data_IF_976729122745
#
_entry.id   IF_976729122745
#
_cell.length_a   1.000
_cell.length_b   1.000
_cell.length_c   1.000
_cell.angle_alpha   90.00
_cell.angle_beta   90.00
_cell.angle_gamma   90.00
#
_symmetry.space_group_name_H-M   'P 1'
#
loop_
_entity.id
_entity.type
_entity.pdbx_description
1 polymer ?
#
# COMPACT_ATOMS: atom_id res chain seq x y z
N UNK A 1 26.00 -12.09 9.40
CA UNK A 1 25.29 -10.58 9.10
C UNK A 1 24.79 -10.67 7.62
N UNK A 2 25.15 -10.97 6.64
CA UNK A 2 24.72 -11.06 5.40
C UNK A 2 23.22 -11.33 4.94
N UNK A 3 22.97 -12.85 5.71
CA UNK A 3 21.88 -12.88 5.30
C UNK A 3 20.74 -12.45 6.27
N UNK A 4 20.53 -11.60 7.01
CA UNK A 4 20.17 -10.70 8.07
C UNK A 4 20.13 -9.89 7.22
N UNK A 5 20.95 -8.80 6.23
CA UNK A 5 21.05 -7.77 5.48
C UNK A 5 19.46 -8.28 4.42
N UNK A 6 19.98 -9.22 3.64
CA UNK A 6 19.11 -9.95 2.61
C UNK A 6 17.74 -9.97 2.83
N UNK A 7 17.30 -10.89 3.94
CA UNK A 7 16.07 -10.97 4.64
C UNK A 7 15.55 -9.77 5.07
N UNK A 8 15.64 -8.51 5.80
CA UNK A 8 15.71 -7.22 6.27
C UNK A 8 15.44 -6.23 5.08
N UNK A 9 16.30 -6.06 3.69
CA UNK A 9 16.20 -5.74 2.68
C UNK A 9 14.76 -6.03 2.10
N UNK A 10 14.95 -7.53 1.94
CA UNK A 10 13.27 -8.33 1.35
C UNK A 10 12.32 -8.33 1.98
N UNK A 11 11.81 -7.35 3.68
CA UNK A 11 11.14 -7.02 3.99
C UNK A 11 10.43 -6.11 3.49
N UNK A 12 11.81 -4.95 3.59
CA UNK A 12 11.80 -3.28 2.84
C UNK A 12 11.23 -3.63 1.70
N UNK A 13 11.80 -4.13 0.42
CA UNK A 13 10.86 -4.26 -0.37
C UNK A 13 9.06 -4.41 -0.58
N UNK A 14 9.36 -5.90 0.00
CA UNK A 14 7.82 -6.49 0.21
C UNK A 14 6.99 -5.54 0.78
N UNK A 15 7.48 -4.20 1.61
CA UNK A 15 6.76 -3.35 2.42
C UNK A 15 6.00 -2.35 1.20
N UNK A 16 7.15 -1.76 0.48
CA UNK A 16 7.62 -0.70 -0.28
C UNK A 16 6.38 -1.33 -1.63
N UNK A 17 6.95 -2.36 -2.05
CA UNK A 17 5.63 -2.65 -3.26
C UNK A 17 4.39 -3.10 -3.17
N UNK A 18 4.01 -3.22 -1.85
CA UNK A 18 2.67 -3.85 -1.83
C UNK A 18 1.94 -2.91 -0.88
N UNK A 19 2.65 -1.87 -0.01
CA UNK A 19 2.20 -0.41 -0.05
C UNK A 19 1.85 0.34 -0.25
N UNK A 20 3.21 1.35 -0.79
CA UNK A 20 3.35 2.17 -0.95
C UNK A 20 3.32 2.53 -2.57
N UNK A 21 3.93 1.71 -3.13
CA UNK A 21 3.72 1.65 -4.52
C UNK A 21 2.04 1.16 -5.09
N UNK A 22 1.75 0.64 -4.26
CA UNK A 22 0.13 0.42 -4.59
C UNK A 22 -1.14 1.77 -4.25
N UNK A 23 -0.36 2.34 -3.00
CA UNK A 23 -1.10 3.39 -2.95
C UNK A 23 -0.62 4.75 -4.03
N UNK A 24 0.22 4.91 -4.33
CA UNK A 24 0.72 5.03 -5.73
C UNK A 24 -0.22 5.14 -7.17
N UNK A 25 -0.49 3.93 -6.92
CA UNK A 25 -0.84 3.16 -8.23
C UNK A 25 -2.71 3.74 -7.82
N UNK A 26 -3.69 3.69 -6.72
CA UNK A 26 -4.74 4.58 -6.41
C UNK A 26 -4.28 5.16 -6.61
N UNK A 27 -4.00 6.47 -5.87
CA UNK A 27 -3.98 7.75 -6.30
C UNK A 27 -3.91 8.14 -7.83
N UNK A 28 -2.60 7.30 -8.41
CA UNK A 28 -2.66 7.71 -9.78
C UNK A 28 -4.06 7.30 -10.63
N UNK A 29 -4.49 6.40 -10.24
CA UNK A 29 -5.74 6.05 -10.98
C UNK A 29 -7.18 6.85 -10.56
N UNK A 30 -7.14 7.80 -9.22
CA UNK A 30 -7.71 7.92 -8.78
C UNK A 30 -7.87 9.77 -9.54
N UNK A 31 -6.60 9.93 -9.86
CA UNK A 31 -6.03 11.56 -10.76
C UNK A 31 -6.72 11.18 -12.06
N UNK A 32 -5.99 10.17 -12.47
CA UNK A 32 -6.26 9.69 -14.14
C UNK A 32 -7.80 9.76 -14.27
N UNK A 33 -8.69 9.54 -13.58
CA UNK A 33 -10.08 9.43 -13.92
C UNK A 33 -11.33 10.16 -13.21
N UNK A 34 -10.17 11.64 -12.42
CA UNK A 34 -10.77 12.95 -12.12
C UNK A 34 -10.71 13.57 -13.72
N UNK A 35 -9.22 13.43 -14.41
CA UNK A 35 -9.33 14.43 -15.66
C UNK A 35 -10.33 14.16 -16.68
N UNK A 36 -11.07 13.19 -16.44
CA UNK A 36 -12.26 12.97 -17.20
C UNK A 36 -13.68 13.54 -16.89
N UNK A 37 -14.15 13.42 -15.62
CA UNK A 37 -14.72 14.06 -14.69
C UNK A 37 -14.90 15.77 -15.00
N UNK A 38 -13.51 16.23 -14.73
CA UNK A 38 -13.39 17.54 -15.35
C UNK A 38 -13.10 18.00 -16.96
N UNK A 39 -13.58 17.26 -17.74
CA UNK A 39 -13.32 17.31 -18.81
C UNK A 39 -11.89 17.33 -19.43
N UNK A 40 -10.89 17.40 -18.62
CA UNK A 40 -9.61 18.02 -19.61
C UNK A 40 -9.25 16.58 -20.14
N UNK A 41 -8.11 17.29 -20.89
CA UNK A 41 -7.18 16.04 -21.82
C UNK A 41 -6.86 14.90 -21.64
N UNK A 42 -7.20 13.55 -21.95
CA UNK A 42 -6.67 12.74 -21.54
C UNK A 42 -5.71 12.23 -22.89
N UNK A 43 -4.50 12.38 -22.53
CA UNK A 43 -3.64 11.43 -23.37
C UNK A 43 -2.28 10.97 -22.87
N UNK A 44 -1.52 10.65 -23.74
CA UNK A 44 0.02 9.58 -23.04
C UNK A 44 0.66 10.81 -22.00
N UNK A 45 0.68 11.91 -22.49
CA UNK A 45 1.56 13.00 -21.38
C UNK A 45 1.11 13.39 -20.88
N UNK A 46 -0.48 13.88 -20.49
CA UNK A 46 -1.33 13.96 -19.34
C UNK A 46 -1.10 12.99 -17.91
N UNK A 47 -1.32 11.67 -18.76
CA UNK A 47 -0.67 10.60 -17.79
C UNK A 47 0.08 10.27 -17.68
N UNK A 48 1.52 10.59 -18.19
CA UNK A 48 2.36 10.55 -17.53
C UNK A 48 2.95 11.43 -16.72
N UNK A 49 2.12 12.81 -16.63
CA UNK A 49 2.58 13.97 -15.95
C UNK A 49 2.53 13.64 -14.48
N UNK A 50 1.16 13.01 -14.75
CA UNK A 50 0.36 12.31 -13.01
C UNK A 50 1.58 11.48 -12.83
N UNK A 51 1.99 10.37 -13.37
CA UNK A 51 3.29 9.81 -13.15
C UNK A 51 4.14 10.36 -12.20
N UNK A 52 4.79 11.21 -13.25
CA UNK A 52 6.06 11.98 -12.96
C UNK A 52 5.92 12.52 -11.38
N UNK A 53 4.69 13.51 -11.38
CA UNK A 53 4.31 13.86 -10.49
C UNK A 53 4.09 13.46 -8.54
N UNK A 54 3.51 11.94 -8.93
CA UNK A 54 3.70 10.57 -7.84
C UNK A 54 4.60 10.22 -7.87
N UNK A 55 5.61 10.05 -8.85
CA UNK A 55 6.75 9.10 -8.21
C UNK A 55 7.55 10.35 -7.16
N UNK A 56 7.65 11.63 -7.82
CA UNK A 56 8.32 12.59 -7.07
C UNK A 56 7.71 12.90 -5.80
N UNK A 57 6.58 12.79 -5.50
CA UNK A 57 5.60 12.87 -4.10
C UNK A 57 5.69 12.24 -3.39
N UNK A 58 6.06 10.49 -3.83
CA UNK A 58 5.69 9.33 -2.98
C UNK A 58 7.71 8.84 -2.50
N UNK A 59 8.66 8.91 -3.87
CA UNK A 59 9.69 8.49 -3.34
C UNK A 59 10.96 9.50 -3.59
N UNK A 60 10.54 10.83 -3.66
CA UNK A 60 11.77 11.71 -4.08
C UNK A 60 12.16 11.78 -5.36
N UNK A 61 12.08 11.10 -6.19
CA UNK A 61 12.58 10.40 -7.78
C UNK A 61 12.06 11.52 -8.89
N UNK A 62 12.99 11.92 -9.56
CA UNK A 62 12.04 12.75 -10.64
C UNK A 62 12.78 11.84 -11.96
N UNK A 63 11.14 11.75 -12.57
CA UNK A 63 11.34 10.60 -13.90
C UNK A 63 11.39 11.21 -14.88
N UNK A 64 11.86 12.92 -15.44
CA UNK A 64 11.84 13.18 -16.42
C UNK A 64 13.66 12.81 -17.17
N UNK A 65 14.61 12.22 -16.64
CA UNK A 65 15.80 12.11 -17.25
C UNK A 65 15.76 10.33 -17.54
N UNK A 66 14.72 9.24 -17.08
CA UNK A 66 14.50 8.62 -16.69
C UNK A 66 13.77 7.72 -18.23
N UNK A 67 14.20 7.10 -19.04
CA UNK A 67 13.44 6.74 -20.17
C UNK A 67 12.09 5.65 -19.68
N UNK A 68 11.11 6.17 -20.31
CA UNK A 68 9.91 5.46 -20.23
C UNK A 68 9.10 5.20 -19.04
N UNK A 69 10.24 5.39 -17.83
CA UNK A 69 9.58 4.61 -16.79
C UNK A 69 8.13 6.25 -16.26
N UNK A 70 8.16 7.67 -16.77
CA UNK A 70 6.91 7.87 -16.77
C UNK A 70 5.76 7.44 -18.02
N UNK A 71 6.01 5.77 -17.64
CA UNK A 71 4.96 4.98 -18.95
C UNK A 71 4.73 3.97 -18.05
N UNK A 72 5.05 3.78 -16.68
CA UNK A 72 5.12 2.32 -15.84
C UNK A 72 3.24 2.15 -15.83
N UNK A 73 2.22 3.35 -15.62
CA UNK A 73 0.90 2.80 -15.98
C UNK A 73 0.34 2.40 -16.85
N UNK A 74 1.14 2.29 -18.39
CA UNK A 74 0.85 1.65 -19.28
C UNK A 74 0.79 -0.19 -19.40
N UNK A 75 1.95 -0.41 -18.46
CA UNK A 75 2.00 -1.92 -18.22
C UNK A 75 0.67 -2.45 -17.27
N UNK A 76 0.28 -1.39 -16.18
CA UNK A 76 -0.37 -2.41 -15.00
C UNK A 76 -1.87 -2.35 -15.71
N UNK A 77 -2.25 -4.11 -15.34
CA UNK A 77 -3.15 -4.59 -16.39
C UNK A 77 -4.83 -3.84 -15.14
N UNK A 78 -4.08 -3.50 -14.12
CA UNK A 78 -5.26 -3.37 -13.41
C UNK A 78 -6.55 -2.35 -13.32
N UNK A 79 -5.34 -1.14 -13.80
CA UNK A 79 -5.81 -0.32 -13.98
C UNK A 79 -7.29 0.03 -15.57
N UNK A 80 -6.77 -0.91 -15.97
CA UNK A 80 -7.53 -0.94 -17.54
C UNK A 80 -8.56 -2.36 -17.33
N UNK A 81 -8.21 -3.01 -16.56
CA UNK A 81 -9.36 -4.76 -16.49
C UNK A 81 -9.88 -4.62 -15.45
N UNK A 82 -9.62 -3.70 -14.05
CA UNK A 82 -10.31 -3.84 -12.54
C UNK A 82 -10.09 -2.50 -12.33
N UNK A 83 -10.77 -1.68 -12.53
CA UNK A 83 -11.23 -0.23 -12.13
C UNK A 83 -10.52 -0.33 -10.62
N UNK A 84 -10.43 0.58 -10.23
CA UNK A 84 -10.18 0.92 -8.45
C UNK A 84 -10.06 -0.75 -7.80
N UNK A 85 -9.16 -1.18 -8.15
CA UNK A 85 -8.89 -2.60 -7.45
C UNK A 85 -7.53 -2.34 -6.33
N UNK A 86 -6.58 -1.27 -7.21
CA UNK A 86 -5.52 -1.70 -6.21
C UNK A 86 -5.17 -1.27 -5.05
N UNK A 87 -5.85 -0.38 -5.17
CA UNK A 87 -6.16 0.28 -3.19
C UNK A 87 -6.23 -0.73 -2.34
N UNK A 88 -6.68 -1.88 -2.76
CA UNK A 88 -7.59 -3.41 -1.66
C UNK A 88 -6.23 -3.64 -1.35
N UNK A 89 -4.61 -3.53 -2.32
CA UNK A 89 -3.33 -4.17 -1.54
C UNK A 89 -2.92 -3.23 -0.74
N UNK A 90 -2.77 -2.21 -0.56
CA UNK A 90 -2.54 -1.17 0.52
C UNK A 90 -3.54 -1.23 1.77
N UNK A 91 -4.64 -1.47 1.74
CA UNK A 91 -5.58 -1.77 2.74
C UNK A 91 -5.50 -3.01 3.63
N UNK A 92 -5.43 -3.94 2.78
CA UNK A 92 -5.10 -5.40 3.24
C UNK A 92 -4.13 -5.70 4.13
N UNK A 93 -2.91 -4.83 3.97
CA UNK A 93 -1.57 -5.05 4.28
C UNK A 93 -1.57 -4.00 5.78
N UNK A 94 -2.38 -3.23 5.34
CA UNK A 94 -2.27 -2.29 6.88
C UNK A 94 -2.97 -2.88 7.79
N UNK A 95 -4.23 -3.38 7.52
CA UNK A 95 -5.09 -4.47 8.60
C UNK A 95 -4.50 -5.36 8.86
N UNK A 96 -3.53 -6.15 8.09
CA UNK A 96 -3.32 -7.33 8.44
C UNK A 96 -1.99 -7.27 9.61
N UNK A 97 -1.15 -6.29 9.07
CA UNK A 97 0.13 -5.50 10.09
C UNK A 97 -0.47 -5.09 11.54
N UNK A 98 -1.37 -4.58 11.15
CA UNK A 98 -2.45 -4.17 12.45
C UNK A 98 -2.85 -5.42 13.51
N UNK A 99 -3.00 -6.09 12.72
CA UNK A 99 -3.76 -7.30 13.21
C UNK A 99 -3.01 -8.07 13.97
N UNK A 100 -1.09 -8.35 13.14
CA UNK A 100 -0.49 -9.37 13.64
C UNK A 100 0.28 -8.29 14.68
N UNK A 101 0.50 -7.17 14.79
CA UNK A 101 0.91 -6.34 16.12
C UNK A 101 0.26 -6.62 17.47
N UNK A 102 -1.10 -6.54 17.20
CA UNK A 102 -2.43 -6.54 18.38
C UNK A 102 -1.57 -8.03 19.19
N UNK A 103 -1.76 -9.40 18.11
CA UNK A 103 -1.74 -10.70 18.52
C UNK A 103 -0.11 -10.78 19.18
N UNK A 104 1.10 -9.95 18.74
CA UNK A 104 2.24 -10.21 18.53
C UNK A 104 2.28 -9.26 19.90
N UNK A 105 1.61 -8.44 20.26
CA UNK A 105 1.53 -7.47 21.80
C UNK A 105 0.84 -8.24 22.70
N UNK A 106 -0.13 -9.39 22.78
CA UNK A 106 -0.87 -10.21 23.66
C UNK A 106 -1.79 -9.31 23.99
N UNK A 107 -2.56 -8.47 23.09
CA UNK A 107 -3.72 -7.65 23.40
C UNK A 107 -4.35 -8.63 23.88
N UNK A 108 -5.57 -8.29 24.60
CA UNK A 108 -6.81 -8.95 24.97
C UNK A 108 -7.55 -9.73 24.01
N UNK A 109 -8.25 -10.92 24.30
CA UNK A 109 -9.00 -11.60 22.79
C UNK A 109 -8.39 -11.20 21.31
N UNK A 110 -7.20 -10.86 21.32
CA UNK A 110 -6.67 -10.15 20.01
C UNK A 110 -6.52 -11.36 18.63
N UNK A 111 -6.08 -12.88 19.55
CA UNK A 111 -6.15 -13.65 18.61
C UNK A 111 -7.67 -14.38 17.78
N UNK A 112 -8.04 -14.48 19.10
CA UNK A 112 -9.36 -14.75 18.69
C UNK A 112 -10.54 -13.92 17.93
N UNK A 113 -10.38 -12.88 18.16
CA UNK A 113 -10.74 -11.76 17.19
C UNK A 113 -10.03 -12.00 16.13
N UNK A 114 -9.27 -12.37 15.83
CA UNK A 114 -8.59 -12.98 14.46
C UNK A 114 -9.00 -13.92 13.91
N UNK A 115 -9.16 -15.20 14.60
CA UNK A 115 -10.14 -16.33 13.97
C UNK A 115 -11.65 -16.03 13.85
N UNK A 116 -12.27 -14.86 14.53
CA UNK A 116 -13.65 -14.84 14.14
C UNK A 116 -13.43 -13.72 12.58
N UNK A 117 -13.06 -12.81 12.92
CA UNK A 117 -12.91 -12.28 11.22
C UNK A 117 -12.57 -13.35 10.51
N UNK A 118 -11.74 -14.22 10.21
CA UNK A 118 -11.39 -15.17 9.25
C UNK A 118 -12.34 -16.66 9.22
N UNK A 119 -13.52 -16.78 10.13
CA UNK A 119 -14.55 -17.44 10.38
C UNK A 119 -15.78 -16.88 9.40
N UNK A 120 -15.80 -15.13 9.46
CA UNK A 120 -16.82 -14.25 9.15
C UNK A 120 -16.93 -14.52 7.47
N UNK A 121 -15.73 -14.88 6.86
CA UNK A 121 -16.01 -15.10 5.38
C UNK A 121 -16.51 -13.96 4.58
N UNK A 122 -17.88 -13.61 4.23
CA UNK A 122 -18.09 -12.59 2.91
C UNK A 122 -19.82 -12.19 3.90
N UNK A 123 -19.92 -12.60 4.90
CA UNK A 123 -20.99 -12.17 5.81
C UNK A 123 -21.47 -10.60 6.27
N UNK A 124 -20.63 -9.63 5.96
CA UNK A 124 -20.98 -8.25 5.73
C UNK A 124 -19.86 -7.64 5.27
N UNK A 125 -19.76 -6.33 5.14
CA UNK A 125 -18.74 -5.35 4.23
C UNK A 125 -17.49 -5.87 5.05
N UNK A 126 -16.69 -5.65 4.06
CA UNK A 126 -15.07 -5.52 4.49
C UNK A 126 -14.66 -4.72 5.48
N UNK A 127 -15.11 -3.25 5.30
CA UNK A 127 -14.96 -2.80 6.60
C UNK A 127 -15.27 -2.94 8.43
N UNK A 128 -16.38 -3.43 8.31
CA UNK A 128 -17.27 -3.94 9.35
C UNK A 128 -16.53 -5.41 9.84
N UNK A 129 -16.39 -6.29 8.92
CA UNK A 129 -15.62 -7.56 9.11
C UNK A 129 -14.46 -7.43 9.34
N UNK A 130 -13.68 -6.36 8.83
CA UNK A 130 -11.75 -6.03 9.75
C UNK A 130 -12.59 -5.70 11.30
N UNK A 131 -13.36 -4.94 11.43
CA UNK A 131 -13.34 -4.47 12.84
C UNK A 131 -13.66 -5.64 13.91
N UNK A 132 -14.24 -6.35 12.94
CA UNK A 132 -13.68 -7.83 14.21
C UNK A 132 -12.69 -8.50 14.87
N UNK A 133 -11.88 -7.85 14.30
CA UNK A 133 -10.38 -7.95 14.58
C UNK A 133 -9.53 -7.06 15.30
N UNK A 134 -10.79 -5.83 15.93
CA UNK A 134 -10.63 -4.78 16.06
C UNK A 134 -9.35 -3.77 15.71
N UNK A 135 -9.81 -3.92 14.12
CA UNK A 135 -8.95 -2.78 13.10
C UNK A 135 -10.08 -2.19 12.76
N UNK A 136 -9.87 -1.10 12.71
CA UNK A 136 -10.57 0.24 11.97
C UNK A 136 -9.93 0.81 10.94
N UNK A 137 -10.13 0.69 9.28
CA UNK A 137 -9.54 1.01 8.06
C UNK A 137 -10.07 2.48 7.72
N UNK A 138 -11.22 3.12 8.76
CA UNK A 138 -11.56 4.58 8.55
C UNK A 138 -10.35 5.39 9.76
N UNK A 139 -9.55 4.35 10.06
CA UNK A 139 -8.66 5.63 11.25
C UNK A 139 -7.27 5.79 9.93
N UNK A 140 -6.55 6.55 10.56
CA UNK A 140 -5.01 6.14 10.38
C UNK A 140 -4.52 5.23 11.08
N UNK A 141 -4.92 4.79 12.48
CA UNK A 141 -3.85 3.82 13.01
C UNK A 141 -3.65 2.41 12.15
N UNK A 142 -4.16 2.12 11.30
CA UNK A 142 -3.63 0.52 10.41
C UNK A 142 -2.15 1.07 9.42
N UNK A 143 -2.49 2.26 8.70
CA UNK A 143 -1.41 2.50 7.84
C UNK A 143 -0.49 3.38 9.01
N UNK A 144 -0.51 3.78 9.71
CA UNK A 144 0.74 4.12 10.82
C UNK A 144 1.76 3.00 11.33
N UNK A 145 0.49 1.60 11.34
CA UNK A 145 1.43 0.69 11.84
C UNK A 145 2.38 0.21 10.34
N UNK A 146 1.92 0.26 9.35
CA UNK A 146 2.51 0.18 8.81
C UNK A 146 4.26 1.08 8.43
N UNK A 147 4.42 2.13 8.42
CA UNK A 147 4.84 3.40 8.52
C UNK A 147 6.14 3.28 9.41
N UNK A 148 5.57 2.77 10.85
CA UNK A 148 6.09 2.50 11.70
C UNK A 148 6.96 1.08 11.68
N UNK A 149 6.83 0.48 11.43
CA UNK A 149 7.23 -0.99 10.86
C UNK A 149 8.12 -0.88 9.41
N UNK A 150 8.11 -0.05 8.33
CA UNK A 150 9.03 0.49 7.96
C UNK A 150 10.32 1.02 8.51
N UNK A 151 9.94 1.85 9.07
CA UNK A 151 11.49 2.76 10.46
C UNK A 151 12.01 1.34 11.00
N UNK A 152 11.23 0.83 11.71
CA UNK A 152 11.87 -0.29 12.40
C UNK A 152 12.87 -1.02 11.31
N UNK A 153 12.68 -1.50 10.42
CA UNK A 153 13.31 -2.23 9.56
C UNK A 153 14.54 -1.52 8.69
N UNK A 154 14.12 -0.35 8.44
CA UNK A 154 15.20 0.67 8.14
C UNK A 154 16.27 0.63 8.80
N UNK A 155 15.99 0.83 10.77
CA UNK A 155 16.95 1.21 11.68
C UNK A 155 17.67 -0.02 11.53
N UNK A 156 17.24 -1.27 11.95
CA UNK A 156 17.81 -2.06 11.87
C UNK A 156 18.75 -2.68 10.82
N UNK A 157 18.41 -2.35 9.53
CA UNK A 157 19.31 -2.72 8.40
C UNK A 157 20.61 -1.39 8.34
N UNK A 158 20.35 -0.60 8.67
CA UNK A 158 21.51 0.30 9.25
C UNK A 158 22.39 0.14 10.31
N UNK A 159 22.18 -0.76 11.36
CA UNK A 159 22.66 -1.23 12.51
C UNK A 159 23.36 -2.31 12.18
N UNK A 160 23.50 -2.82 10.71
CA UNK A 160 23.87 -4.05 9.83
C UNK A 160 24.81 -3.86 9.11
N UNK A 161 24.84 -2.40 8.15
CA UNK A 161 26.05 -1.88 7.66
C UNK A 161 26.90 -0.92 8.14
#
# INVERSE_FOLDING_TARGET
PNEKIVVLQQAIDGLIGTFYRQALFANYEYEAHKLVEENKVVNSDSLSNIMIDLYKDYYDIDLKDEPYKDKVWAYIPHLFRTPFYVYQYATSFSASLAIYNKVKNKEENAFENYIKLLSAGGSDYPIEIIKLAGVDLSTEEPFKAVVNRLDELVKMLKELL
#
